data_IF_342178871249
#
_entry.id   IF_342178871249
#
_cell.length_a   1.000
_cell.length_b   1.000
_cell.length_c   1.000
_cell.angle_alpha   90.00
_cell.angle_beta   90.00
_cell.angle_gamma   90.00
#
_symmetry.space_group_name_H-M   'P 1'
#
loop_
_entity.id
_entity.type
_entity.pdbx_description
1 polymer ?
#
# COMPACT_ATOMS: atom_id res chain seq x y z
N UNK A 1 -5.46 -17.32 16.39
CA UNK A 1 -4.47 -16.18 16.65
C UNK A 1 -5.65 -15.29 16.50
N UNK A 2 -6.62 -14.54 17.57
CA UNK A 2 -7.17 -13.46 17.14
C UNK A 2 -6.52 -12.09 17.69
N UNK A 3 -6.78 -11.51 16.36
CA UNK A 3 -5.73 -10.08 17.01
C UNK A 3 -6.90 -9.23 17.01
N UNK A 4 -6.31 -7.79 18.03
CA UNK A 4 -6.80 -6.79 18.41
C UNK A 4 -8.16 -5.89 17.50
N UNK A 5 -9.33 -5.91 18.21
CA UNK A 5 -10.38 -5.41 17.37
C UNK A 5 -10.78 -4.15 18.19
N UNK A 6 -10.79 -3.70 19.74
CA UNK A 6 -10.79 -2.71 20.19
C UNK A 6 -10.21 -1.65 19.45
N UNK A 7 -10.80 -0.69 18.75
CA UNK A 7 -10.01 0.60 17.80
C UNK A 7 -9.28 2.23 18.85
N UNK A 8 -9.51 1.59 20.03
CA UNK A 8 -8.58 2.47 20.63
C UNK A 8 -7.19 2.15 21.56
N UNK A 9 -7.41 0.63 21.44
CA UNK A 9 -5.94 0.08 21.29
C UNK A 9 -5.20 0.19 20.16
N UNK A 10 -5.59 -0.37 19.28
CA UNK A 10 -5.57 -0.35 18.21
C UNK A 10 -4.60 1.38 17.70
N UNK A 11 -5.07 1.71 17.48
CA UNK A 11 -5.09 3.59 17.53
C UNK A 11 -3.80 3.70 18.61
N UNK A 12 -3.31 3.29 20.17
CA UNK A 12 -2.87 3.68 20.70
C UNK A 12 -1.26 3.10 20.41
N UNK A 13 -1.52 1.52 19.99
CA UNK A 13 -0.42 0.65 19.68
C UNK A 13 0.61 0.76 18.48
N UNK A 14 -0.46 1.56 17.46
CA UNK A 14 -0.10 1.35 16.06
C UNK A 14 1.38 1.87 16.09
N UNK A 15 2.05 1.68 15.46
CA UNK A 15 3.84 1.64 15.11
C UNK A 15 4.04 2.23 13.61
N UNK A 16 3.64 3.16 13.12
CA UNK A 16 4.08 3.83 11.71
C UNK A 16 5.21 3.70 11.54
N UNK A 17 6.08 3.57 10.60
CA UNK A 17 7.03 3.26 10.02
C UNK A 17 7.14 3.39 8.21
N UNK A 18 8.05 4.92 8.14
CA UNK A 18 8.00 5.37 6.95
C UNK A 18 9.55 4.58 6.03
N UNK A 19 8.43 3.54 5.11
CA UNK A 19 9.79 3.42 4.28
C UNK A 19 10.63 4.40 3.50
N UNK A 20 11.81 4.04 3.07
CA UNK A 20 12.98 4.92 2.28
C UNK A 20 12.28 4.71 0.67
N UNK A 21 13.18 5.71 -0.10
CA UNK A 21 12.36 5.45 -1.58
C UNK A 21 11.04 6.10 -1.72
N UNK A 22 11.03 6.27 -3.55
CA UNK A 22 9.68 6.83 -3.88
C UNK A 22 8.91 5.30 -4.67
N UNK A 23 7.76 5.49 -4.19
CA UNK A 23 6.94 4.65 -4.88
C UNK A 23 5.74 5.00 -5.88
N UNK A 24 5.12 4.30 -7.36
CA UNK A 24 4.72 4.64 -8.16
C UNK A 24 3.74 3.15 -8.30
N UNK A 25 2.46 3.59 -9.34
CA UNK A 25 1.46 2.66 -9.78
C UNK A 25 1.93 2.67 -11.11
N UNK A 26 1.89 1.83 -11.66
CA UNK A 26 1.96 1.37 -12.75
C UNK A 26 1.00 -0.03 -13.44
N UNK A 27 0.36 0.17 -14.35
CA UNK A 27 -1.08 -0.84 -14.98
C UNK A 27 0.18 -1.39 -16.51
N UNK A 28 0.15 -2.95 -16.45
CA UNK A 28 0.61 -3.50 -16.97
C UNK A 28 -0.56 -3.99 -18.21
N UNK A 29 -0.93 -4.31 -19.52
CA UNK A 29 -1.53 -4.76 -20.41
C UNK A 29 -2.47 -6.00 -20.04
N UNK A 30 -3.98 -6.35 -20.15
CA UNK A 30 -4.35 -7.34 -20.37
C UNK A 30 -3.37 -8.51 -20.92
N UNK A 31 -2.90 -9.85 -19.54
CA UNK A 31 -1.83 -11.08 -20.76
C UNK A 31 -0.30 -10.63 -20.71
N UNK A 32 0.18 -8.98 -20.46
CA UNK A 32 1.19 -8.43 -20.27
C UNK A 32 2.12 -9.36 -18.82
N UNK A 33 3.02 -9.67 -19.10
CA UNK A 33 3.70 -10.86 -18.00
C UNK A 33 4.37 -9.50 -17.23
N UNK A 34 4.29 -9.58 -15.87
CA UNK A 34 5.71 -8.44 -14.94
C UNK A 34 7.16 -8.71 -15.33
N UNK A 35 7.39 -7.81 -16.07
CA UNK A 35 9.00 -7.58 -16.17
C UNK A 35 9.90 -8.44 -15.06
N UNK A 36 10.56 -9.22 -15.39
CA UNK A 36 11.35 -9.76 -14.29
C UNK A 36 12.56 -9.10 -13.23
N UNK A 37 12.69 -7.66 -13.77
CA UNK A 37 13.66 -7.14 -12.86
C UNK A 37 12.61 -6.03 -12.23
N UNK A 38 11.72 -6.28 -12.07
CA UNK A 38 10.58 -5.47 -10.88
C UNK A 38 10.35 -6.30 -10.34
N UNK A 39 10.18 -5.84 -8.98
CA UNK A 39 10.09 -6.47 -7.37
C UNK A 39 8.90 -5.50 -7.07
N UNK A 40 7.62 -6.13 -7.17
CA UNK A 40 6.19 -5.11 -6.87
C UNK A 40 6.39 -5.62 -5.61
N UNK A 41 6.30 -4.46 -4.81
CA UNK A 41 5.84 -4.60 -3.41
C UNK A 41 4.61 -4.85 -3.16
N UNK A 42 3.22 -4.96 -4.31
CA UNK A 42 2.11 -5.30 -4.34
C UNK A 42 1.84 -5.26 -6.19
N UNK A 43 1.26 -6.66 -6.22
CA UNK A 43 0.55 -6.75 -7.40
C UNK A 43 -0.89 -7.20 -7.13
N UNK A 44 -1.51 -6.66 -8.41
CA UNK A 44 -2.97 -6.75 -7.98
C UNK A 44 -3.60 -6.92 -9.59
N UNK A 45 -4.43 -8.15 -9.98
CA UNK A 45 -4.85 -7.81 -10.99
C UNK A 45 -6.25 -7.54 -10.88
N UNK A 46 -6.28 -6.78 -12.47
CA UNK A 46 -8.10 -6.12 -12.64
C UNK A 46 -7.97 -6.57 -13.82
N UNK A 47 -9.77 -5.89 -14.12
CA UNK A 47 -10.22 -6.47 -15.32
C UNK A 47 -9.50 -5.33 -16.42
N UNK A 48 -8.57 -4.52 -16.01
CA UNK A 48 -8.06 -3.52 -17.41
C UNK A 48 -6.77 -3.66 -17.21
N UNK A 49 -6.28 -4.65 -16.52
CA UNK A 49 -4.52 -5.18 -16.37
C UNK A 49 -4.03 -5.50 -15.04
N UNK A 50 -2.76 -5.75 -15.36
CA UNK A 50 -2.38 -5.81 -14.07
C UNK A 50 -1.43 -5.05 -12.99
N UNK A 51 -2.11 -4.00 -11.99
CA UNK A 51 -1.51 -2.86 -11.57
C UNK A 51 -0.53 -3.36 -10.43
N UNK A 52 0.99 -2.62 -10.59
CA UNK A 52 1.89 -3.00 -9.81
C UNK A 52 1.98 -1.80 -8.82
N UNK A 53 2.61 -1.89 -7.81
CA UNK A 53 3.23 -0.80 -7.05
C UNK A 53 4.52 -1.15 -6.89
N UNK A 54 6.02 -0.50 -7.85
CA UNK A 54 7.17 -0.43 -7.28
C UNK A 54 7.88 0.72 -7.29
N UNK A 55 9.20 0.39 -6.97
CA UNK A 55 9.83 2.12 -7.02
C UNK A 55 10.24 2.74 -8.06
N UNK A 56 10.54 3.56 -8.19
CA UNK A 56 10.00 5.36 -9.05
C UNK A 56 11.36 4.48 -10.10
N UNK A 57 12.79 4.19 -9.11
CA UNK A 57 13.88 3.52 -10.10
C UNK A 57 13.31 2.36 -10.80
N UNK A 58 12.78 1.76 -10.78
CA UNK A 58 12.50 0.02 -11.08
C UNK A 58 11.97 0.45 -12.42
N UNK A 59 10.52 1.46 -11.76
CA UNK A 59 10.01 1.64 -12.96
C UNK A 59 10.22 2.40 -14.75
N UNK A 60 11.29 3.59 -13.87
CA UNK A 60 12.51 4.04 -15.50
C UNK A 60 12.99 3.15 -15.65
N UNK A 61 14.08 2.26 -15.07
CA UNK A 61 14.41 1.46 -15.77
C UNK A 61 13.89 0.74 -16.71
N UNK A 62 12.96 0.32 -16.07
CA UNK A 62 11.71 -0.68 -17.22
C UNK A 62 11.35 -0.11 -18.21
N UNK A 63 11.64 1.50 -18.57
CA UNK A 63 10.51 2.08 -19.68
C UNK A 63 8.93 1.89 -19.04
N UNK A 64 8.62 1.99 -18.14
CA UNK A 64 7.32 2.43 -17.46
C UNK A 64 7.17 3.50 -16.85
N UNK A 65 6.07 3.99 -17.44
CA UNK A 65 5.14 5.38 -17.05
C UNK A 65 4.82 5.33 -15.92
N UNK A 66 5.20 5.27 -14.43
CA UNK A 66 4.51 5.35 -13.49
C UNK A 66 3.80 6.77 -13.07
N UNK A 67 2.56 6.45 -12.43
CA UNK A 67 1.57 7.89 -11.81
C UNK A 67 1.65 7.51 -10.23
N UNK A 68 1.45 8.98 -9.87
CA UNK A 68 1.31 8.82 -8.15
C UNK A 68 2.55 8.29 -7.52
N UNK A 69 3.67 9.46 -7.80
CA UNK A 69 4.64 9.28 -7.01
C UNK A 69 4.58 9.60 -5.57
N UNK A 70 4.87 8.58 -4.49
CA UNK A 70 4.58 8.23 -3.48
C UNK A 70 5.37 7.57 -2.04
N UNK A 71 5.20 8.04 -1.00
CA UNK A 71 5.92 7.38 0.04
C UNK A 71 5.16 6.45 0.30
N UNK A 72 5.93 5.36 1.24
CA UNK A 72 5.09 4.19 1.56
C UNK A 72 4.47 4.15 3.30
N UNK A 73 3.81 4.41 4.47
CA UNK A 73 3.93 4.01 5.57
C UNK A 73 3.77 3.04 6.21
N UNK A 74 4.19 1.87 6.56
CA UNK A 74 3.56 1.01 6.86
C UNK A 74 2.58 1.13 8.46
N UNK A 75 1.74 0.75 8.47
CA UNK A 75 1.03 1.07 10.10
C UNK A 75 1.30 -0.35 10.78
N UNK A 76 2.44 -0.93 11.77
CA UNK A 76 2.43 -1.65 12.25
C UNK A 76 1.57 -1.92 13.76
N UNK A 77 0.79 -3.03 12.99
CA UNK A 77 -0.65 -3.10 14.50
C UNK A 77 -0.61 -4.65 14.37
N UNK A 78 -0.92 -5.25 15.73
CA UNK A 78 -1.41 -6.55 15.82
C UNK A 78 -3.08 -6.50 15.57
N UNK A 79 -3.35 -6.17 14.88
CA UNK A 79 -5.10 -6.22 14.38
C UNK A 79 -5.48 -7.12 13.96
N UNK A 80 -7.09 -7.77 14.15
CA UNK A 80 -7.75 -8.56 13.18
C UNK A 80 -8.03 -8.35 11.53
N UNK A 81 -8.36 -8.93 10.88
CA UNK A 81 -8.81 -8.33 9.80
C UNK A 81 -10.01 -7.68 9.78
N UNK A 82 -11.18 -8.43 10.95
CA UNK A 82 -12.31 -7.66 11.41
C UNK A 82 -12.42 -6.85 11.72
N UNK A 83 -11.10 -6.35 12.32
CA UNK A 83 -10.90 -4.56 13.04
C UNK A 83 -11.87 -3.81 12.43
N UNK A 84 -12.92 -3.62 12.53
CA UNK A 84 -14.03 -2.26 12.23
C UNK A 84 -13.37 -0.81 12.21
N UNK A 85 -13.15 0.09 11.66
CA UNK A 85 -13.27 1.10 11.85
C UNK A 85 -11.53 1.95 11.75
N UNK A 86 -10.67 0.53 11.98
CA UNK A 86 -8.90 0.98 11.77
C UNK A 86 -8.87 1.78 11.11
N UNK A 87 -9.01 1.52 9.50
CA UNK A 87 -8.65 1.99 8.22
C UNK A 87 -9.05 3.52 8.26
N UNK A 88 -10.52 3.44 8.73
CA UNK A 88 -11.66 4.75 8.43
C UNK A 88 -11.27 5.99 9.71
N UNK A 89 -10.44 5.19 11.15
CA UNK A 89 -9.66 6.92 11.54
C UNK A 89 -8.84 7.08 11.06
N UNK A 90 -7.56 6.52 10.64
CA UNK A 90 -6.94 7.25 9.82
C UNK A 90 -6.74 7.89 8.28
N UNK A 91 -7.70 7.08 7.26
CA UNK A 91 -7.85 8.08 6.10
C UNK A 91 -8.46 9.20 6.58
N UNK A 92 -9.62 9.11 7.59
CA UNK A 92 -10.43 10.46 7.39
C UNK A 92 -9.23 11.38 8.41
N UNK A 93 -8.16 10.81 8.77
CA UNK A 93 -7.31 12.16 9.76
C UNK A 93 -6.16 12.91 8.48
N UNK A 94 -6.17 11.36 7.51
CA UNK A 94 -5.07 11.89 6.25
C UNK A 94 -5.77 12.60 5.64
N UNK A 95 -7.18 12.62 5.28
CA UNK A 95 -7.84 13.53 4.69
C UNK A 95 -7.94 14.91 5.07
N UNK A 96 -7.82 14.94 6.29
CA UNK A 96 -8.03 16.51 6.73
C UNK A 96 -7.18 17.14 6.56
N UNK A 97 -5.92 16.52 6.49
CA UNK A 97 -4.80 17.06 6.39
C UNK A 97 -4.70 17.29 4.63
N UNK A 98 -5.42 16.93 3.54
CA UNK A 98 -5.28 17.54 2.49
C UNK A 98 -4.12 16.02 2.15
N UNK A 99 -4.00 14.99 2.07
CA UNK A 99 -3.04 13.96 1.79
C UNK A 99 -3.78 12.86 1.49
N UNK A 100 -4.26 12.36 -0.32
CA UNK A 100 -4.32 11.37 -0.78
C UNK A 100 -3.87 10.23 -0.39
N UNK A 101 -4.77 8.94 -0.05
CA UNK A 101 -4.06 7.66 0.24
C UNK A 101 -4.44 6.70 -0.31
N UNK A 102 -3.31 5.36 -0.58
CA UNK A 102 -3.84 4.07 -1.27
C UNK A 102 -3.28 3.51 -0.06
N UNK A 103 -4.73 2.89 0.87
CA UNK A 103 -4.61 1.93 1.50
C UNK A 103 -4.62 0.28 1.13
N UNK A 104 -3.73 -0.28 1.52
CA UNK A 104 -3.36 -1.56 1.08
C UNK A 104 -2.99 -2.38 2.59
N UNK A 105 -3.60 -3.86 2.23
CA UNK A 105 -3.53 -4.93 3.31
C UNK A 105 -2.77 -5.31 3.32
N UNK A 106 -1.27 -5.86 4.59
CA UNK A 106 -0.71 -6.99 4.36
C UNK A 106 -0.60 -7.68 5.80
N UNK A 107 -0.76 -9.54 5.43
CA UNK A 107 -0.70 -9.79 6.48
C UNK A 107 0.81 -9.60 7.04
N UNK A 108 1.05 -9.89 7.89
CA UNK A 108 2.49 -9.72 9.14
C UNK A 108 2.76 -11.27 8.97
N UNK A 109 3.49 -11.74 9.04
CA UNK A 109 3.83 -13.10 9.30
C UNK A 109 3.68 -13.20 10.73
#
# INVERSE_FOLDING_TARGET
>A
MSGETDLKKLLATMTPQLLAGIHVFVTLPPGVPVPARLDPVMLFREREGTTLIVHEDQARAAGLDGVFPSRMITLNVHSSLEAVGFLAAITTRLASAGMGVNPRLGLLP
#
